data_IF_501152768727
#
_entry.id   IF_501152768727
#
_cell.length_a   1.000
_cell.length_b   1.000
_cell.length_c   1.000
_cell.angle_alpha   90.00
_cell.angle_beta   90.00
_cell.angle_gamma   90.00
#
_symmetry.space_group_name_H-M   'P 1'
#
loop_
_entity.id
_entity.type
_entity.pdbx_description
1 polymer ?
#
# COMPACT_ATOMS: atom_id res chain seq x y z
N UNK A 1 67.22 -55.62 -7.74
CA UNK A 1 67.53 -54.86 -8.34
C UNK A 1 66.87 -53.65 -8.94
N UNK A 2 67.10 -52.46 -8.44
CA UNK A 2 66.67 -51.06 -8.24
C UNK A 2 65.76 -50.56 -9.48
N UNK A 3 64.70 -49.57 -9.10
CA UNK A 3 64.00 -48.07 -9.32
C UNK A 3 63.03 -48.49 -10.22
N UNK A 4 61.69 -48.05 -9.21
CA UNK A 4 61.13 -46.73 -9.45
C UNK A 4 60.09 -46.64 -10.44
N UNK A 5 59.26 -46.04 -10.30
CA UNK A 5 58.09 -44.97 -10.59
C UNK A 5 56.43 -45.07 -10.38
N UNK A 6 56.62 -44.21 -9.36
CA UNK A 6 55.87 -43.38 -8.87
C UNK A 6 54.45 -43.04 -10.43
N UNK A 7 53.74 -43.35 -9.85
CA UNK A 7 52.60 -42.32 -10.62
C UNK A 7 51.32 -42.51 -9.68
N UNK A 8 50.75 -40.87 -8.77
CA UNK A 8 49.79 -41.25 -8.45
C UNK A 8 48.60 -40.60 -9.47
N UNK A 9 47.22 -41.87 -8.93
CA UNK A 9 46.38 -41.05 -9.71
C UNK A 9 45.12 -41.26 -8.67
N UNK A 10 44.29 -40.55 -8.37
CA UNK A 10 43.42 -39.82 -7.06
C UNK A 10 41.97 -40.61 -6.92
N UNK A 11 41.93 -41.10 -6.00
CA UNK A 11 40.58 -41.34 -5.68
C UNK A 11 39.79 -40.85 -5.71
N UNK A 12 38.67 -41.02 -5.97
CA UNK A 12 37.07 -40.74 -5.98
C UNK A 12 36.13 -41.39 -6.04
N UNK A 13 35.81 -41.82 -4.80
CA UNK A 13 35.17 -43.35 -4.32
C UNK A 13 33.41 -42.40 -4.69
N UNK A 14 32.30 -42.98 -5.56
CA UNK A 14 31.74 -42.83 -5.24
C UNK A 14 30.93 -43.45 -4.13
N UNK A 15 29.91 -43.52 -2.87
CA UNK A 15 29.44 -44.17 -2.23
C UNK A 15 28.31 -43.23 -1.52
N UNK A 16 27.06 -43.49 -2.11
CA UNK A 16 25.51 -43.19 -0.80
C UNK A 16 25.80 -43.84 0.76
N UNK A 17 25.39 -42.99 1.31
CA UNK A 17 24.65 -43.34 2.95
C UNK A 17 23.86 -42.42 3.27
N UNK A 18 22.53 -42.20 3.15
CA UNK A 18 21.72 -41.71 3.95
C UNK A 18 22.15 -41.39 5.18
N UNK A 19 21.89 -40.24 5.99
CA UNK A 19 21.60 -40.21 7.30
C UNK A 19 20.74 -38.71 7.83
N UNK A 20 19.91 -39.21 8.44
CA UNK A 20 19.09 -37.91 8.40
C UNK A 20 20.09 -37.22 9.55
N UNK A 21 20.49 -35.66 9.14
CA UNK A 21 20.94 -34.88 10.44
C UNK A 21 19.39 -33.92 10.95
N UNK A 22 18.74 -34.07 12.29
CA UNK A 22 18.71 -32.99 12.94
C UNK A 22 19.80 -32.04 12.90
N UNK A 23 19.84 -30.98 12.56
CA UNK A 23 20.16 -29.87 13.03
C UNK A 23 19.54 -28.72 13.45
N UNK A 24 19.32 -28.64 14.75
CA UNK A 24 18.36 -27.27 15.12
C UNK A 24 19.32 -26.41 14.72
N UNK A 25 18.83 -25.09 14.07
CA UNK A 25 19.25 -24.16 13.85
C UNK A 25 18.07 -23.18 14.93
N UNK A 26 18.99 -22.14 15.30
CA UNK A 26 17.56 -21.70 16.36
C UNK A 26 16.02 -20.91 16.23
N UNK A 27 15.20 -21.18 17.01
CA UNK A 27 14.25 -20.15 16.85
C UNK A 27 14.22 -19.15 15.73
N UNK A 28 14.11 -18.34 14.48
CA UNK A 28 13.27 -17.37 14.17
C UNK A 28 11.38 -17.58 14.64
N UNK A 29 12.06 -16.98 16.18
CA UNK A 29 10.89 -16.18 16.87
C UNK A 29 10.36 -15.67 15.51
N UNK A 30 9.18 -16.04 15.46
CA UNK A 30 8.23 -15.49 14.59
C UNK A 30 7.91 -13.94 16.04
N UNK A 31 8.67 -12.96 15.40
CA UNK A 31 8.12 -11.75 16.64
C UNK A 31 6.87 -10.97 15.82
N UNK A 32 5.92 -12.10 16.63
CA UNK A 32 4.39 -11.82 16.76
C UNK A 32 4.89 -10.89 17.78
N UNK A 33 4.50 -9.94 17.75
CA UNK A 33 4.81 -8.78 18.60
C UNK A 33 3.44 -9.42 19.69
N UNK A 34 3.67 -10.26 20.81
CA UNK A 34 3.28 -10.49 21.96
C UNK A 34 2.20 -9.19 22.97
N UNK A 35 2.59 -8.20 22.89
CA UNK A 35 2.75 -7.09 23.46
C UNK A 35 0.97 -6.91 23.69
N UNK A 36 0.30 -6.94 23.97
CA UNK A 36 -1.58 -6.45 24.02
C UNK A 36 -1.67 -5.07 23.90
N UNK A 37 -1.91 -4.28 22.85
CA UNK A 37 -2.48 -2.53 23.17
C UNK A 37 -3.28 -2.56 24.09
N UNK A 38 -2.89 -1.82 24.89
CA UNK A 38 -4.21 -1.55 25.72
C UNK A 38 -5.38 0.03 25.82
N UNK A 39 -6.11 -0.70 24.97
CA UNK A 39 -7.53 -0.31 24.68
C UNK A 39 -8.27 -0.15 25.45
N UNK A 40 -9.42 1.06 25.24
CA UNK A 40 -10.55 0.52 25.74
C UNK A 40 -12.12 -0.57 25.85
N UNK A 41 -12.67 -1.12 26.21
CA UNK A 41 -13.60 -2.06 26.03
C UNK A 41 -14.47 -0.82 25.02
N UNK A 42 -14.28 -0.59 24.05
CA UNK A 42 -15.31 -0.07 22.85
C UNK A 42 -15.26 -0.62 21.62
N UNK A 43 -16.39 -0.37 20.85
CA UNK A 43 -16.52 -0.87 19.29
C UNK A 43 -15.18 -0.09 18.50
N UNK A 44 -15.00 1.01 18.84
CA UNK A 44 -13.97 1.69 18.02
C UNK A 44 -12.45 1.21 18.51
N UNK A 45 -12.16 0.57 19.56
CA UNK A 45 -11.11 0.00 19.51
C UNK A 45 -11.34 -1.82 19.23
N UNK A 46 -12.30 -2.29 18.73
CA UNK A 46 -12.21 -3.48 18.22
C UNK A 46 -11.96 -3.33 17.08
N UNK A 47 -12.50 -2.36 16.29
CA UNK A 47 -12.04 -2.43 14.70
C UNK A 47 -10.80 -2.37 14.78
N UNK A 48 -9.97 -1.07 15.34
CA UNK A 48 -8.71 -0.72 15.15
C UNK A 48 -8.19 -2.28 15.31
N UNK A 49 -8.13 -3.21 16.26
CA UNK A 49 -7.58 -4.37 16.33
C UNK A 49 -7.76 -5.29 15.19
N UNK A 50 -9.24 -5.39 14.80
CA UNK A 50 -9.46 -6.50 13.60
C UNK A 50 -8.61 -5.82 12.93
N UNK A 51 -8.03 -4.43 12.53
CA UNK A 51 -7.90 -4.11 11.26
C UNK A 51 -6.14 -4.21 11.10
N UNK A 52 -5.55 -4.02 12.47
CA UNK A 52 -4.19 -4.30 12.81
C UNK A 52 -3.92 -5.58 12.80
N UNK A 53 -5.03 -6.72 13.14
CA UNK A 53 -4.81 -7.96 12.86
C UNK A 53 -4.55 -8.65 10.88
N UNK A 54 -5.40 -7.58 10.41
CA UNK A 54 -5.38 -7.95 8.84
C UNK A 54 -4.54 -7.40 8.21
N UNK A 55 -4.12 -6.41 8.93
CA UNK A 55 -2.73 -5.73 8.41
C UNK A 55 -1.34 -6.78 8.73
N UNK A 56 -1.27 -7.28 10.04
CA UNK A 56 -0.31 -8.21 10.13
C UNK A 56 -0.30 -9.42 9.01
N UNK A 57 -1.62 -9.94 8.69
CA UNK A 57 -1.84 -10.93 7.72
C UNK A 57 -1.22 -11.10 6.12
N UNK A 58 -1.67 -9.31 6.39
CA UNK A 58 -0.92 -9.01 4.53
C UNK A 58 -0.15 -8.63 4.48
N UNK A 59 0.55 -8.37 5.66
CA UNK A 59 2.33 -8.49 5.90
C UNK A 59 2.78 -9.84 5.84
N UNK A 60 2.31 -10.80 6.33
CA UNK A 60 2.93 -12.01 6.19
C UNK A 60 3.08 -12.66 4.98
N UNK A 61 1.48 -12.34 4.21
CA UNK A 61 1.57 -13.10 2.54
C UNK A 61 1.93 -12.40 1.33
N UNK A 62 1.93 -10.78 1.48
CA UNK A 62 2.17 -9.96 0.63
C UNK A 62 3.02 -8.92 0.44
N UNK A 63 3.58 -8.60 1.59
CA UNK A 63 4.70 -7.66 2.30
C UNK A 63 5.57 -7.29 3.69
N UNK A 64 6.03 -8.16 3.65
CA UNK A 64 6.81 -8.65 5.48
C UNK A 64 6.73 -6.96 5.66
N UNK A 65 7.40 -5.84 5.15
CA UNK A 65 8.06 -5.15 5.68
C UNK A 65 6.91 -4.41 6.41
N UNK A 66 5.99 -4.11 5.95
CA UNK A 66 4.39 -3.33 6.42
C UNK A 66 3.81 -3.70 7.52
N UNK A 67 4.39 -4.66 8.64
CA UNK A 67 4.18 -5.42 9.68
C UNK A 67 5.25 -4.90 10.75
N UNK A 68 6.64 -4.88 10.10
CA UNK A 68 7.93 -4.50 11.17
C UNK A 68 7.48 -3.59 12.30
N UNK A 69 6.96 -3.11 12.65
CA UNK A 69 6.20 -1.88 13.81
C UNK A 69 5.06 -2.98 13.97
N UNK A 70 4.78 -2.36 15.17
CA UNK A 70 3.27 -2.51 16.21
C UNK A 70 2.17 -1.59 15.16
N UNK A 71 2.85 -0.50 15.48
CA UNK A 71 1.90 0.86 14.57
C UNK A 71 3.07 1.37 13.63
N UNK A 72 2.37 1.94 12.80
CA UNK A 72 3.42 3.00 11.87
C UNK A 72 3.42 4.66 12.67
N UNK A 73 2.46 4.82 13.54
CA UNK A 73 2.29 5.90 13.80
C UNK A 73 0.52 6.69 14.37
N UNK A 74 0.14 7.24 14.77
CA UNK A 74 -0.96 7.27 15.21
C UNK A 74 -2.14 7.88 14.49
N UNK A 75 -3.33 6.97 15.08
CA UNK A 75 -4.09 7.51 14.15
C UNK A 75 -5.54 8.18 15.34
N UNK A 76 -6.04 8.71 14.08
CA UNK A 76 -7.19 9.83 14.98
C UNK A 76 -8.55 8.90 13.93
N UNK A 77 -9.74 8.20 14.79
CA UNK A 77 -10.25 7.75 14.46
C UNK A 77 -11.87 8.97 14.98
N UNK A 78 -12.65 9.55 14.12
CA UNK A 78 -13.97 10.61 14.37
C UNK A 78 -14.74 9.88 14.92
N UNK A 79 -15.42 10.06 15.83
CA UNK A 79 -16.80 9.13 16.39
C UNK A 79 -17.61 10.92 16.99
N UNK A 80 -18.59 10.70 16.42
CA UNK A 80 -19.60 11.89 17.31
C UNK A 80 -18.80 13.62 17.12
N UNK A 81 -18.41 13.37 18.68
CA UNK A 81 -18.20 15.23 18.87
C UNK A 81 -16.84 14.86 19.72
N UNK A 82 -16.05 12.98 18.80
CA UNK A 82 -14.93 13.06 19.82
C UNK A 82 -13.73 12.52 18.74
N UNK A 83 -12.42 12.97 19.18
CA UNK A 83 -11.63 12.10 18.43
C UNK A 83 -10.98 11.12 19.52
N UNK A 84 -10.81 9.99 19.18
CA UNK A 84 -10.18 8.55 19.60
C UNK A 84 -8.84 8.13 19.08
N UNK A 85 -8.01 8.76 19.97
CA UNK A 85 -6.29 8.82 19.25
C UNK A 85 -5.43 7.60 19.97
N UNK A 86 -5.52 7.00 18.60
CA UNK A 86 -4.43 5.33 18.81
C UNK A 86 -3.32 5.81 18.71
N UNK A 87 -2.10 5.23 19.91
CA UNK A 87 -0.70 5.23 19.10
C UNK A 87 -0.54 6.54 19.28
N UNK A 88 -0.79 7.63 20.43
CA UNK A 88 -0.44 9.17 20.63
C UNK A 88 0.72 9.78 20.40
N UNK A 89 1.51 9.70 19.39
CA UNK A 89 3.21 10.77 19.77
C UNK A 89 3.02 11.60 20.58
N UNK A 90 4.43 12.05 21.06
CA UNK A 90 4.66 13.32 21.48
C UNK A 90 4.11 14.97 21.13
N UNK A 91 4.22 14.15 20.31
CA UNK A 91 4.07 15.89 19.12
C UNK A 91 2.38 16.23 19.03
N UNK A 92 1.76 14.96 18.77
CA UNK A 92 -0.15 15.20 18.51
C UNK A 92 -0.29 15.55 20.34
N UNK A 93 -0.05 14.38 21.29
CA UNK A 93 -0.39 15.47 22.93
C UNK A 93 0.21 16.87 22.95
N UNK A 94 1.17 17.31 22.27
CA UNK A 94 1.52 18.84 22.89
C UNK A 94 1.25 19.54 21.66
N UNK A 95 -0.01 19.08 21.06
CA UNK A 95 -0.70 19.91 19.80
C UNK A 95 -2.44 19.78 20.44
N UNK A 96 -2.99 18.47 21.47
CA UNK A 96 -4.12 18.56 21.92
C UNK A 96 -4.45 19.76 23.02
N UNK A 97 -5.89 20.60 23.03
CA UNK A 97 -5.96 21.20 23.54
C UNK A 97 -6.45 21.12 25.25
N UNK A 98 -7.30 19.57 24.48
CA UNK A 98 -8.03 18.97 25.95
C UNK A 98 -8.02 17.61 25.96
N UNK A 99 -7.26 16.32 26.70
CA UNK A 99 -7.39 15.16 26.31
C UNK A 99 -7.59 14.18 27.97
N UNK A 100 -7.98 13.27 27.78
CA UNK A 100 -8.17 12.35 29.03
C UNK A 100 -7.64 10.77 27.88
N UNK A 101 -6.49 10.81 28.90
CA UNK A 101 -5.77 9.60 29.14
C UNK A 101 -6.34 8.07 29.48
N UNK A 102 -6.47 6.79 29.08
CA UNK A 102 -6.71 5.98 29.11
C UNK A 102 -5.51 5.15 29.29
N UNK A 103 -4.73 4.88 28.19
CA UNK A 103 -3.02 4.20 28.38
C UNK A 103 -2.17 4.83 27.48
N UNK A 104 -1.13 4.51 27.44
CA UNK A 104 0.07 5.23 26.85
C UNK A 104 -0.64 5.04 25.01
N UNK A 105 -1.18 4.20 24.92
CA UNK A 105 -1.64 3.41 23.51
C UNK A 105 -3.34 4.57 22.50
N UNK A 106 -3.74 4.71 24.00
CA UNK A 106 -4.85 5.37 23.42
C UNK A 106 -5.36 6.70 24.94
N UNK A 107 -5.18 7.60 24.17
CA UNK A 107 -6.31 8.92 24.57
C UNK A 107 -7.72 9.90 24.15
N UNK A 108 -8.26 10.37 24.54
CA UNK A 108 -9.76 11.18 24.24
C UNK A 108 -9.53 12.27 23.94
N UNK A 109 -10.05 12.98 22.93
CA UNK A 109 -9.82 14.38 22.74
C UNK A 109 -11.48 14.58 22.46
N UNK A 110 -11.83 16.12 22.51
CA UNK A 110 -12.69 16.49 22.07
C UNK A 110 -12.61 16.70 20.59
N UNK A 111 -13.36 16.58 19.81
CA UNK A 111 -13.40 16.55 18.36
C UNK A 111 -12.27 17.47 17.76
N UNK A 112 -10.96 16.84 16.92
CA UNK A 112 -9.89 17.67 16.64
C UNK A 112 -9.93 18.55 15.49
N UNK A 113 -10.98 18.14 14.67
CA UNK A 113 -10.99 18.73 13.44
C UNK A 113 -12.28 20.01 12.68
N UNK A 114 -11.82 20.69 11.88
CA UNK A 114 -12.96 21.32 11.97
C UNK A 114 -13.87 21.32 10.47
N UNK A 115 -13.98 20.19 9.46
CA UNK A 115 -14.40 20.19 8.35
C UNK A 115 -15.24 18.73 8.48
N UNK A 116 -15.85 18.27 8.44
CA UNK A 116 -16.89 17.08 8.17
C UNK A 116 -16.47 15.38 7.50
N UNK A 117 -14.98 15.54 6.78
CA UNK A 117 -14.99 14.69 6.14
C UNK A 117 -13.14 14.01 6.14
N UNK A 118 -12.94 12.92 6.54
CA UNK A 118 -11.63 12.63 6.82
C UNK A 118 -11.41 10.74 6.41
N UNK A 119 -10.67 10.80 5.73
CA UNK A 119 -10.07 9.86 5.17
C UNK A 119 -9.04 9.76 4.52
N UNK A 120 -7.86 10.11 4.73
CA UNK A 120 -6.89 10.51 4.34
C UNK A 120 -5.39 10.06 6.02
N UNK A 121 -3.93 9.90 4.90
CA UNK A 121 -3.03 10.42 5.50
C UNK A 121 -2.08 11.28 5.56
N UNK A 122 -2.76 12.92 7.40
CA UNK A 122 -2.56 13.97 6.17
C UNK A 122 -0.55 14.00 7.09
N UNK A 123 0.11 15.25 6.28
CA UNK A 123 1.60 15.62 6.30
C UNK A 123 1.68 16.62 5.91
N UNK A 124 2.55 17.64 6.41
CA UNK A 124 2.85 18.70 6.22
C UNK A 124 4.30 19.09 5.96
N UNK A 125 4.71 19.54 5.16
CA UNK A 125 6.21 20.02 4.78
C UNK A 125 6.68 21.47 4.85
N UNK A 126 5.44 22.71 4.58
CA UNK A 126 5.55 24.07 4.80
C UNK A 126 5.87 23.83 5.94
N UNK A 127 6.63 25.04 6.41
CA UNK A 127 7.13 25.45 7.55
C UNK A 127 6.11 26.51 8.41
N UNK A 128 5.20 27.12 7.51
CA UNK A 128 3.97 27.46 7.77
C UNK A 128 2.75 27.00 8.51
N UNK A 129 2.83 25.51 8.65
CA UNK A 129 2.47 24.54 9.37
C UNK A 129 3.01 24.49 10.43
N UNK A 130 3.87 24.23 10.96
CA UNK A 130 4.94 23.89 12.14
C UNK A 130 3.93 23.99 13.08
N UNK A 131 2.75 24.72 13.18
CA UNK A 131 1.62 24.40 14.55
C UNK A 131 0.46 23.10 14.22
N UNK A 132 0.66 22.23 13.43
CA UNK A 132 -0.25 21.68 13.15
C UNK A 132 0.83 20.15 13.62
N UNK A 133 -0.04 19.28 14.20
CA UNK A 133 0.27 17.85 14.95
C UNK A 133 0.40 17.06 13.88
N UNK A 134 0.24 17.18 12.32
CA UNK A 134 0.78 16.32 11.33
C UNK A 134 2.09 17.25 10.48
N UNK A 135 2.75 18.46 11.35
CA UNK A 135 3.97 18.74 10.39
C UNK A 135 4.98 17.81 10.45
N UNK A 136 5.46 17.79 9.68
CA UNK A 136 6.75 16.30 9.39
C UNK A 136 6.52 15.11 10.00
N UNK A 137 5.30 14.85 10.35
CA UNK A 137 5.01 13.61 10.86
C UNK A 137 3.95 13.14 10.72
N UNK A 138 3.21 12.37 9.89
CA UNK A 138 2.34 11.26 9.00
C UNK A 138 1.35 11.25 10.55
N UNK A 139 0.15 11.83 10.05
CA UNK A 139 -0.93 11.65 10.69
C UNK A 139 -1.93 10.59 10.12
N UNK A 140 -2.48 9.89 10.39
CA UNK A 140 -3.56 9.15 10.12
C UNK A 140 -5.23 9.08 10.79
N UNK A 141 -5.94 10.17 9.76
CA UNK A 141 -7.17 10.63 9.57
C UNK A 141 -8.02 10.08 9.57
N UNK A 142 -9.49 9.32 9.87
CA UNK A 142 -10.32 8.62 9.21
C UNK A 142 -11.87 8.27 10.27
N UNK A 143 -13.00 8.86 9.44
CA UNK A 143 -14.15 8.94 10.13
C UNK A 143 -14.65 7.14 10.49
N UNK A 144 -15.00 7.21 11.41
CA UNK A 144 -16.23 5.91 11.68
C UNK A 144 -16.64 5.22 10.69
N UNK A 145 -17.12 4.38 10.65
CA UNK A 145 -17.83 3.40 9.58
C UNK A 145 -19.10 4.41 9.42
N UNK A 146 -19.80 4.33 10.47
CA UNK A 146 -21.09 5.17 11.06
C UNK A 146 -21.03 6.42 9.48
N UNK A 147 -19.79 7.18 10.21
CA UNK A 147 -19.81 8.56 9.85
C UNK A 147 -19.69 8.46 8.02
N UNK A 148 -18.48 7.65 7.69
CA UNK A 148 -17.96 7.48 6.45
C UNK A 148 -18.85 7.11 5.24
N UNK A 149 -20.14 6.60 5.46
CA UNK A 149 -21.26 6.20 4.66
C UNK A 149 -22.05 7.76 4.45
N UNK A 150 -21.76 8.68 4.73
CA UNK A 150 -22.33 9.39 4.88
C UNK A 150 -21.98 10.53 3.87
N UNK A 151 -20.72 10.23 3.04
CA UNK A 151 -19.39 10.61 2.22
C UNK A 151 -19.68 9.63 1.47
N UNK A 152 -19.47 8.51 1.50
CA UNK A 152 -18.94 7.27 0.38
C UNK A 152 -20.51 6.26 0.75
N UNK A 153 -21.13 6.39 -0.26
CA UNK A 153 -22.42 5.36 -0.07
C UNK A 153 -22.21 4.12 -0.29
N UNK A 154 -21.20 3.48 -1.15
CA UNK A 154 -21.06 2.23 -1.03
C UNK A 154 -20.33 1.62 0.13
N UNK A 155 -19.48 2.44 0.94
CA UNK A 155 -19.03 2.14 3.04
C UNK A 155 -20.52 1.45 3.58
N UNK A 156 -20.36 0.30 3.58
CA UNK A 156 -21.77 -0.07 4.63
C UNK A 156 -21.53 -1.02 5.92
N UNK A 157 -20.00 -1.64 5.36
CA UNK A 157 -19.98 -2.12 6.89
C UNK A 157 -18.50 -1.78 7.07
N UNK A 158 -18.13 -2.62 8.48
CA UNK A 158 -16.76 -2.46 9.19
C UNK A 158 -15.37 -3.23 8.29
N UNK A 159 -15.60 -4.37 7.44
CA UNK A 159 -14.76 -5.11 6.60
C UNK A 159 -14.49 -4.18 5.50
N UNK A 160 -15.21 -3.42 4.34
CA UNK A 160 -15.36 -2.34 3.32
C UNK A 160 -14.94 -1.17 4.20
N UNK A 161 -14.49 -0.89 5.26
CA UNK A 161 -14.21 0.28 6.31
C UNK A 161 -13.01 -0.31 6.42
N UNK A 162 -12.49 -1.29 7.10
CA UNK A 162 -11.40 -1.83 7.22
C UNK A 162 -10.41 -1.73 5.90
N UNK A 163 -10.88 -2.39 4.52
CA UNK A 163 -10.00 -1.90 3.36
C UNK A 163 -9.05 -0.62 3.09
N UNK A 164 -10.04 0.22 3.19
CA UNK A 164 -10.25 1.95 3.20
C UNK A 164 -8.97 2.31 4.34
N UNK A 165 -8.88 2.00 5.72
CA UNK A 165 -8.00 1.86 6.35
C UNK A 165 -6.80 1.30 6.56
N UNK A 166 -6.48 0.56 6.05
CA UNK A 166 -5.49 -0.61 5.24
C UNK A 166 -4.67 0.38 4.14
N UNK A 167 -5.52 1.16 3.38
CA UNK A 167 -4.75 1.97 2.36
C UNK A 167 -4.24 2.73 3.02
N UNK A 168 -4.79 3.97 3.90
CA UNK A 168 -4.15 4.71 4.71
C UNK A 168 -3.38 4.17 5.61
N UNK A 169 -3.04 3.54 6.01
CA UNK A 169 -1.99 2.59 6.76
C UNK A 169 -1.10 2.19 6.24
N UNK A 170 -0.65 1.75 4.81
CA UNK A 170 0.21 1.76 3.78
C UNK A 170 0.86 3.14 3.67
N UNK A 171 0.00 4.16 3.61
CA UNK A 171 0.74 5.40 3.09
C UNK A 171 1.71 5.75 4.96
N UNK A 172 0.97 5.73 5.73
CA UNK A 172 1.77 5.76 7.18
C UNK A 172 3.30 5.08 6.71
N UNK A 173 2.90 3.95 6.57
CA UNK A 173 4.37 2.57 5.81
C UNK A 173 5.13 3.35 5.31
N UNK A 174 4.47 3.85 3.83
CA UNK A 174 5.78 4.54 3.01
C UNK A 174 5.90 6.04 3.74
N UNK A 175 5.59 6.98 4.47
CA UNK A 175 6.01 8.15 4.96
C UNK A 175 6.96 7.94 6.09
N UNK A 176 7.08 6.96 6.81
CA UNK A 176 8.13 6.48 7.63
C UNK A 176 9.22 5.90 6.95
N UNK A 177 9.17 5.09 5.60
CA UNK A 177 10.78 5.20 5.33
C UNK A 177 11.05 7.00 4.91
N UNK A 178 12.39 6.86 5.45
CA UNK A 178 12.86 8.08 5.27
C UNK A 178 13.11 8.93 3.59
N UNK A 179 13.57 7.65 2.66
CA UNK A 179 13.44 8.31 1.30
C UNK A 179 12.46 8.77 0.66
N UNK A 180 11.48 8.15 1.03
CA UNK A 180 10.00 8.11 0.51
C UNK A 180 9.95 9.33 1.07
N UNK A 181 9.33 9.99 1.88
CA UNK A 181 9.32 10.74 2.96
C UNK A 181 10.12 11.85 2.37
N UNK A 182 11.37 11.74 2.11
CA UNK A 182 12.37 12.89 1.78
C UNK A 182 11.74 13.46 -0.36
N UNK A 183 11.60 12.44 -0.63
CA UNK A 183 10.75 12.22 -2.01
C UNK A 183 9.54 13.17 -2.52
N UNK A 184 8.52 12.58 -1.06
CA UNK A 184 7.65 13.58 -1.15
C UNK A 184 7.76 14.94 -0.90
N UNK A 185 8.47 14.91 0.49
CA UNK A 185 8.93 16.51 0.61
C UNK A 185 9.96 17.17 -0.77
N UNK A 186 10.81 16.36 -1.49
CA UNK A 186 10.91 17.11 -2.96
C UNK A 186 10.00 17.67 -3.76
N UNK A 187 8.54 16.62 -4.04
CA UNK A 187 7.47 16.54 -5.22
C UNK A 187 6.86 17.82 -4.24
N UNK A 188 6.84 18.11 -2.97
CA UNK A 188 5.43 19.26 -2.10
C UNK A 188 6.18 20.19 -2.48
N UNK A 189 7.53 20.55 -2.83
CA UNK A 189 8.13 22.33 -2.95
C UNK A 189 8.15 22.69 -4.32
N UNK A 190 7.83 21.25 -5.31
CA UNK A 190 7.28 22.15 -6.48
C UNK A 190 6.07 22.99 -6.95
N UNK A 191 6.17 23.53 -7.91
CA UNK A 191 5.19 24.50 -8.36
C UNK A 191 4.04 24.05 -9.13
N UNK A 192 3.98 22.59 -9.32
CA UNK A 192 3.00 21.72 -10.42
C UNK A 192 2.87 20.58 -8.83
N UNK A 193 1.72 20.13 -8.93
CA UNK A 193 1.02 18.73 -7.95
C UNK A 193 0.32 17.99 -8.54
N UNK A 194 -0.60 17.31 -7.91
CA UNK A 194 -2.07 16.30 -8.50
C UNK A 194 -2.70 17.08 -9.03
N UNK A 195 -3.23 18.22 -8.38
CA UNK A 195 -4.46 19.00 -9.00
C UNK A 195 -4.07 19.78 -10.13
N UNK A 196 -2.85 19.96 -10.71
CA UNK A 196 -2.68 20.13 -12.26
C UNK A 196 -2.63 18.87 -13.20
N UNK A 197 -2.07 17.46 -12.43
CA UNK A 197 -2.47 16.84 -13.24
C UNK A 197 -4.35 16.14 -13.58
N UNK A 198 -4.75 16.69 -12.41
CA UNK A 198 -6.12 16.03 -12.55
C UNK A 198 -6.80 17.26 -13.40
N UNK A 199 -6.25 18.36 -13.33
CA UNK A 199 -7.26 19.25 -14.25
C UNK A 199 -6.73 19.17 -15.53
N UNK A 200 -5.44 18.41 -16.12
CA UNK A 200 -4.91 18.49 -17.41
C UNK A 200 -5.73 17.26 -17.81
N UNK A 201 -6.08 16.04 -16.72
CA UNK A 201 -6.99 14.86 -17.20
C UNK A 201 -8.21 15.44 -17.49
N UNK A 202 -8.99 16.17 -16.69
CA UNK A 202 -9.90 16.34 -16.77
C UNK A 202 -10.55 17.80 -18.03
N UNK A 203 -9.54 18.30 -18.51
CA UNK A 203 -9.56 19.80 -19.54
C UNK A 203 -9.19 19.09 -20.54
N UNK A 204 -8.00 18.23 -20.88
CA UNK A 204 -7.72 17.83 -22.43
C UNK A 204 -8.23 16.05 -22.90
N UNK A 205 -9.00 16.14 -23.65
CA UNK A 205 -9.52 14.49 -23.88
C UNK A 205 -8.10 13.71 -24.59
N UNK A 206 -7.20 14.38 -25.51
CA UNK A 206 -6.50 13.61 -25.59
C UNK A 206 -5.51 13.25 -24.60
N UNK A 207 -5.44 13.90 -23.88
CA UNK A 207 -4.49 13.07 -22.50
C UNK A 207 -4.92 11.87 -22.08
N UNK A 208 -6.29 12.36 -21.46
CA UNK A 208 -7.35 10.94 -21.21
C UNK A 208 -7.53 10.12 -21.82
N UNK A 209 -7.09 10.37 -22.80
CA UNK A 209 -7.14 8.66 -23.85
C UNK A 209 -6.15 8.62 -23.70
N UNK A 210 -5.45 8.93 -24.09
CA UNK A 210 -3.43 8.50 -24.19
C UNK A 210 -3.42 7.51 -22.42
N UNK A 211 -4.01 7.94 -21.54
CA UNK A 211 -3.73 7.45 -20.40
C UNK A 211 -4.73 6.27 -20.69
N UNK A 212 -5.60 6.26 -20.70
CA UNK A 212 -6.41 5.02 -21.02
C UNK A 212 -5.87 3.42 -21.87
N UNK A 213 -5.41 4.17 -22.83
CA UNK A 213 -4.45 3.09 -23.82
C UNK A 213 -3.96 2.69 -23.09
N UNK A 214 -2.24 3.68 -22.42
CA UNK A 214 -1.51 3.33 -21.52
C UNK A 214 -1.99 1.85 -20.23
N UNK A 215 -3.08 2.29 -20.01
CA UNK A 215 -3.44 1.20 -18.75
C UNK A 215 -4.29 0.05 -19.75
N UNK A 216 -4.79 0.22 -20.55
CA UNK A 216 -5.31 -1.05 -21.50
C UNK A 216 -4.22 -2.35 -21.71
N UNK A 217 -2.93 -1.42 -22.26
CA UNK A 217 -2.06 -2.24 -22.76
C UNK A 217 -1.35 -3.16 -21.47
N UNK A 218 -1.49 -2.27 -20.31
CA UNK A 218 -0.93 -2.96 -19.26
C UNK A 218 -1.91 -4.22 -18.67
N UNK A 219 -3.08 -3.71 -18.84
CA UNK A 219 -4.00 -4.92 -18.42
C UNK A 219 -3.85 -6.10 -19.29
N UNK A 220 -4.00 -5.60 -20.99
CA UNK A 220 -3.58 -6.86 -21.97
C UNK A 220 -2.31 -7.35 -21.93
N UNK A 221 -0.95 -6.88 -20.84
CA UNK A 221 -0.33 -7.71 -20.55
C UNK A 221 -0.44 -8.57 -19.21
N UNK A 222 -1.52 -8.11 -18.30
CA UNK A 222 -1.64 -9.02 -16.89
C UNK A 222 -2.21 -10.09 -17.43
N UNK A 223 -3.62 -10.16 -18.81
CA UNK A 223 -4.30 -11.17 -19.30
C UNK A 223 -3.55 -11.76 -20.01
N UNK A 224 -2.53 -11.30 -20.63
CA UNK A 224 -1.76 -12.12 -21.47
C UNK A 224 -1.23 -13.40 -21.06
N UNK A 225 -1.74 -15.16 -21.86
CA UNK A 225 -0.80 -16.20 -21.32
C UNK A 225 0.43 -16.46 -22.01
N UNK A 226 1.16 -15.90 -22.64
CA UNK A 226 2.44 -16.08 -23.11
C UNK A 226 3.46 -15.07 -23.36
N UNK A 227 4.57 -15.27 -22.84
CA UNK A 227 6.04 -14.24 -22.75
C UNK A 227 6.11 -13.31 -24.54
N UNK A 228 5.65 -13.46 -24.94
CA UNK A 228 5.93 -12.76 -26.02
C UNK A 228 4.63 -11.93 -26.36
N UNK A 229 3.68 -11.90 -25.76
CA UNK A 229 2.46 -11.20 -25.81
C UNK A 229 2.67 -9.87 -24.82
N UNK A 230 2.63 -10.46 -23.60
CA UNK A 230 3.87 -9.57 -22.22
C UNK A 230 4.11 -8.45 -22.58
N UNK A 231 5.78 -9.24 -23.46
CA UNK A 231 6.61 -8.24 -23.65
C UNK A 231 5.96 -7.11 -24.46
N UNK A 232 5.64 -7.75 -26.07
CA UNK A 232 4.74 -7.09 -26.77
C UNK A 232 3.91 -5.66 -26.08
N UNK A 233 3.08 -6.04 -25.21
CA UNK A 233 1.94 -4.97 -24.54
C UNK A 233 2.98 -4.49 -23.77
N UNK A 234 3.85 -4.33 -22.84
CA UNK A 234 4.68 -4.06 -22.51
C UNK A 234 5.78 -2.81 -23.09
N UNK A 235 6.26 -3.26 -24.37
CA UNK A 235 6.99 -2.59 -25.17
C UNK A 235 5.86 -1.49 -25.85
N UNK A 236 4.98 -1.92 -26.20
CA UNK A 236 4.10 -0.67 -26.97
C UNK A 236 3.64 -0.29 -25.55
N UNK A 237 3.15 0.05 -24.65
CA UNK A 237 3.17 0.61 -23.39
C UNK A 237 3.99 1.83 -23.44
N UNK A 238 5.37 1.70 -23.01
CA UNK A 238 6.82 2.08 -22.57
C UNK A 238 6.59 3.25 -24.57
N UNK A 239 6.02 3.10 -25.50
CA UNK A 239 5.94 3.96 -26.75
C UNK A 239 4.95 4.96 -26.76
N UNK A 240 3.99 4.26 -25.70
CA UNK A 240 2.52 5.36 -25.90
C UNK A 240 2.75 6.24 -24.77
N UNK A 241 3.10 5.81 -23.64
CA UNK A 241 3.62 6.78 -22.50
C UNK A 241 4.72 7.72 -22.60
N UNK A 242 5.60 7.40 -23.89
CA UNK A 242 7.09 7.99 -24.02
C UNK A 242 5.92 9.00 -24.92
N UNK A 243 5.29 8.76 -25.83
CA UNK A 243 4.48 9.48 -26.90
C UNK A 243 3.70 10.92 -26.55
N UNK A 244 2.79 10.59 -25.24
CA UNK A 244 2.41 11.45 -24.26
C UNK A 244 3.15 12.22 -23.73
N UNK A 245 4.15 11.65 -22.92
CA UNK A 245 5.06 12.47 -22.10
C UNK A 245 5.82 13.58 -22.71
N UNK A 246 5.88 13.57 -23.93
CA UNK A 246 7.14 14.23 -25.13
C UNK A 246 5.85 15.22 -25.58
N UNK A 247 4.81 14.81 -25.68
CA UNK A 247 3.65 15.78 -26.43
C UNK A 247 3.26 16.90 -25.21
N UNK A 248 3.43 16.48 -24.19
CA UNK A 248 2.79 17.68 -23.14
C UNK A 248 3.98 18.05 -22.14
N UNK A 249 5.30 17.77 -22.62
CA UNK A 249 6.81 18.40 -21.86
C UNK A 249 6.91 19.47 -21.98
N UNK A 250 6.83 20.30 -23.00
CA UNK A 250 6.94 21.80 -23.38
C UNK A 250 6.58 22.29 -22.17
N UNK A 251 4.57 22.03 -22.30
CA UNK A 251 3.76 23.23 -21.02
C UNK A 251 3.55 22.15 -19.75
N UNK A 252 4.20 21.03 -19.59
CA UNK A 252 4.41 20.79 -18.31
C UNK A 252 5.22 19.60 -17.79
N UNK A 253 6.67 20.37 -17.96
CA UNK A 253 7.93 19.57 -17.61
C UNK A 253 8.02 19.16 -16.25
N UNK A 254 7.58 19.33 -15.51
CA UNK A 254 7.13 18.69 -14.38
C UNK A 254 6.48 17.33 -14.24
N UNK A 255 5.38 17.35 -14.94
CA UNK A 255 4.49 16.20 -15.09
C UNK A 255 4.53 14.81 -14.95
N UNK A 256 5.58 14.64 -15.68
CA UNK A 256 6.46 12.60 -15.32
C UNK A 256 7.18 12.54 -13.88
N UNK A 257 7.60 13.63 -13.44
CA UNK A 257 8.37 13.55 -12.21
C UNK A 257 6.78 13.38 -10.91
N UNK A 258 6.18 14.49 -11.23
CA UNK A 258 4.42 14.40 -10.35
C UNK A 258 3.80 13.26 -10.41
N UNK A 259 3.91 12.88 -12.11
CA UNK A 259 2.90 11.61 -12.12
C UNK A 259 3.49 10.08 -11.43
N UNK A 260 4.85 10.48 -11.59
CA UNK A 260 5.70 8.81 -11.53
C UNK A 260 5.86 8.86 -9.33
N UNK A 261 5.68 10.33 -8.86
CA UNK A 261 5.36 10.03 -7.49
C UNK A 261 4.12 9.84 -6.96
N UNK A 262 2.97 10.00 -7.31
CA UNK A 262 1.41 9.27 -7.19
C UNK A 262 0.95 8.09 -7.41
N UNK A 263 1.74 7.61 -8.52
CA UNK A 263 1.71 6.00 -9.49
C UNK A 263 2.27 5.28 -8.61
N UNK A 264 3.18 5.54 -7.76
CA UNK A 264 3.60 4.65 -6.96
C UNK A 264 3.07 5.00 -5.10
N UNK A 265 3.22 6.31 -5.08
CA UNK A 265 1.85 6.51 -3.93
C UNK A 265 0.49 5.78 -3.44
N UNK A 266 0.31 5.90 -4.53
CA UNK A 266 -1.68 5.65 -4.47
C UNK A 266 -1.80 4.50 -4.88
N UNK A 267 -0.61 3.97 -6.32
CA UNK A 267 -0.91 2.32 -6.56
C UNK A 267 -0.52 1.77 -5.61
N UNK A 268 0.51 2.10 -4.93
CA UNK A 268 1.02 0.77 -3.68
C UNK A 268 -0.19 0.56 -2.63
N UNK A 269 -0.83 1.49 -2.12
CA UNK A 269 -1.98 1.28 -0.89
C UNK A 269 -3.00 1.28 -2.04
N UNK A 270 -3.39 1.17 -2.97
CA UNK A 270 -4.52 0.79 -3.87
C UNK A 270 -3.92 -1.01 -4.28
N UNK A 271 -3.00 -1.63 -4.53
CA UNK A 271 -2.54 -2.56 -4.24
C UNK A 271 -2.83 -3.34 -2.88
N UNK A 272 -2.43 -2.56 -2.02
CA UNK A 272 -2.89 -3.08 -0.60
C UNK A 272 -3.92 -3.42 0.09
N UNK A 273 -4.77 -2.59 -0.19
CA UNK A 273 -6.03 -2.50 -0.57
C UNK A 273 -6.95 -3.80 -1.21
N UNK A 274 -6.56 -3.84 -2.22
CA UNK A 274 -6.90 -5.57 -3.29
C UNK A 274 -6.56 -6.36 -2.52
N UNK A 275 -4.87 -6.15 -1.70
CA UNK A 275 -4.89 -7.71 -1.32
C UNK A 275 -5.27 -7.76 0.43
N UNK A 276 -6.34 -6.71 1.04
CA UNK A 276 -6.55 -6.84 1.90
C UNK A 276 -8.14 -7.22 1.64
N UNK A 277 -9.07 -7.15 0.57
CA UNK A 277 -10.24 -7.20 -0.17
C UNK A 277 -10.18 -9.12 -0.54
N UNK A 278 -9.19 -9.70 -0.97
CA UNK A 278 -9.04 -10.33 -1.61
C UNK A 278 -8.69 -11.76 0.00
N UNK A 279 -8.09 -11.33 0.69
CA UNK A 279 -7.84 -11.66 1.92
C UNK A 279 -9.23 -12.09 3.33
N UNK A 280 -9.90 -10.73 2.86
CA UNK A 280 -11.46 -10.73 3.35
C UNK A 280 -11.82 -11.89 2.68
N UNK A 281 -11.92 -11.74 1.02
CA UNK A 281 -12.72 -13.20 0.75
C UNK A 281 -12.21 -14.83 1.26
N UNK A 282 -11.08 -14.76 1.29
CA UNK A 282 -10.61 -15.82 2.17
C UNK A 282 -11.32 -16.14 3.38
N UNK A 283 -11.74 -15.83 4.00
CA UNK A 283 -12.58 -15.55 5.13
C UNK A 283 -13.61 -15.52 5.10
N UNK A 284 -14.73 -14.88 4.21
CA UNK A 284 -15.74 -15.28 3.61
C UNK A 284 -15.66 -16.84 3.19
N UNK A 285 -14.91 -17.32 2.78
CA UNK A 285 -15.41 -18.59 2.33
C UNK A 285 -15.57 -19.86 3.56
N UNK A 286 -13.80 -19.36 4.12
CA UNK A 286 -13.58 -20.60 5.40
C UNK A 286 -13.70 -19.94 6.89
N UNK A 287 -14.51 -19.22 7.18
CA UNK A 287 -15.06 -18.54 8.23
C UNK A 287 -13.97 -19.18 9.82
N UNK A 288 -12.70 -18.66 9.82
CA UNK A 288 -12.10 -18.39 10.53
C UNK A 288 -12.62 -17.49 11.74
N UNK A 289 -13.44 -18.33 13.14
CA UNK A 289 -13.69 -17.69 14.18
C UNK A 289 -12.51 -16.87 14.85
N UNK A 290 -11.34 -16.86 14.46
CA UNK A 290 -10.68 -15.78 15.41
C UNK A 290 -10.47 -14.30 14.47
N UNK A 291 -11.35 -13.91 13.83
CA UNK A 291 -11.78 -12.62 12.80
C UNK A 291 -12.90 -12.21 13.24
N UNK A 292 -13.93 -12.37 13.82
CA UNK A 292 -15.08 -12.21 13.94
C UNK A 292 -15.57 -10.93 15.09
N UNK A 293 -15.48 -10.26 14.53
CA UNK A 293 -16.24 -8.73 15.19
C UNK A 293 -17.96 -9.16 16.35
N UNK A 294 -17.23 -9.61 17.47
CA UNK A 294 -19.23 -9.67 18.07
C UNK A 294 -19.33 -8.52 18.37
N UNK A 295 -20.69 -8.31 18.47
CA UNK A 295 -21.21 -7.01 18.95
C UNK A 295 -21.16 -5.85 17.80
N UNK A 296 -20.71 -5.77 16.87
CA UNK A 296 -20.29 -4.84 15.96
C UNK A 296 -21.78 -4.63 14.98
N UNK A 297 -22.67 -4.16 14.71
CA UNK A 297 -23.75 -3.62 13.96
C UNK A 297 -23.53 -3.57 12.56
N UNK A 298 -22.43 -3.09 12.30
CA UNK A 298 -21.70 -2.88 10.83
C UNK A 298 -20.87 -4.01 10.50
N UNK A 299 -20.78 -5.08 11.20
CA UNK A 299 -19.89 -6.33 10.20
C UNK A 299 -20.61 -7.11 10.15
N UNK A 300 -20.68 -7.26 9.27
CA UNK A 300 -21.54 -8.36 8.10
C UNK A 300 -20.90 -9.78 7.85
N UNK A 301 -20.24 -10.22 8.18
CA UNK A 301 -19.61 -11.39 7.95
C UNK A 301 -18.85 -11.58 6.88
N UNK A 302 -18.46 -10.52 6.59
CA UNK A 302 -17.30 -10.68 5.07
C UNK A 302 -18.40 -10.91 3.80
N UNK A 303 -19.39 -10.57 3.46
CA UNK A 303 -20.36 -10.68 3.09
C UNK A 303 -20.22 -10.06 1.19
N UNK A 304 -19.85 -8.74 1.67
CA UNK A 304 -19.65 -8.26 0.47
C UNK A 304 -17.94 -8.44 -0.21
N UNK A 305 -17.38 -9.14 0.26
CA UNK A 305 -16.64 -10.25 -0.35
C UNK A 305 -16.33 -11.60 -0.63
N UNK A 306 -17.36 -12.37 -1.06
CA UNK A 306 -17.59 -13.45 -1.20
C UNK A 306 -17.25 -13.64 -2.45
N UNK A 307 -17.17 -12.83 -3.41
CA UNK A 307 -17.12 -12.99 -4.81
C UNK A 307 -16.41 -11.73 -5.63
N UNK A 308 -15.05 -11.79 -5.09
CA UNK A 308 -14.54 -10.60 -5.29
C UNK A 308 -13.30 -10.79 -7.12
N UNK A 309 -14.06 -9.98 -8.16
CA UNK A 309 -13.42 -9.75 -9.26
C UNK A 309 -13.24 -8.43 -9.56
N UNK A 310 -12.62 -8.28 -10.55
CA UNK A 310 -11.93 -7.09 -11.06
C UNK A 310 -12.61 -6.58 -12.13
N UNK A 311 -13.79 -7.33 -12.65
CA UNK A 311 -14.44 -7.34 -13.76
C UNK A 311 -16.30 -7.22 -13.42
N UNK A 312 -16.25 -7.20 -11.93
CA UNK A 312 -17.78 -6.98 -11.01
C UNK A 312 -17.45 -5.40 -10.78
N UNK A 313 -18.66 -4.91 -11.25
CA UNK A 313 -18.84 -3.49 -10.71
C UNK A 313 -18.65 -2.75 -9.40
N UNK A 314 -18.54 -3.77 -8.14
CA UNK A 314 -18.08 -3.36 -7.21
C UNK A 314 -16.57 -2.80 -7.07
N UNK A 315 -15.92 -3.38 -7.79
CA UNK A 315 -14.43 -3.67 -7.66
C UNK A 315 -13.48 -3.67 -9.39
N UNK A 316 -14.18 -2.92 -10.30
CA UNK A 316 -13.89 -2.42 -11.54
C UNK A 316 -13.63 -0.99 -11.62
N UNK A 317 -13.63 -0.13 -10.66
CA UNK A 317 -13.29 1.01 -10.15
C UNK A 317 -11.71 0.95 -9.74
N UNK A 318 -10.75 -0.21 -9.25
CA UNK A 318 -9.56 -0.07 -8.93
C UNK A 318 -9.17 -0.73 -10.26
N UNK A 319 -9.20 -0.87 -11.58
CA UNK A 319 -8.37 -0.83 -12.44
C UNK A 319 -8.81 0.01 -13.45
N UNK A 320 -9.98 0.99 -13.32
CA UNK A 320 -10.24 1.73 -14.46
C UNK A 320 -9.49 3.05 -14.56
N UNK A 321 -9.02 3.81 -15.12
CA UNK A 321 -7.70 5.00 -15.35
C UNK A 321 -8.72 6.10 -15.37
N UNK A 322 -9.65 6.25 -14.49
CA UNK A 322 -10.35 7.48 -14.97
C UNK A 322 -9.44 9.11 -14.69
N UNK A 323 -9.66 10.10 -15.56
CA UNK A 323 -9.18 11.22 -15.77
C UNK A 323 -8.44 12.03 -14.18
N UNK A 324 -9.33 11.66 -13.17
CA UNK A 324 -9.02 12.44 -11.64
C UNK A 324 -8.53 11.47 -11.10
N UNK A 325 -8.23 10.29 -11.82
CA UNK A 325 -7.50 8.94 -10.92
C UNK A 325 -6.70 7.65 -10.77
N UNK A 326 -6.22 8.18 -12.32
CA UNK A 326 -5.90 7.35 -13.27
C UNK A 326 -4.05 6.96 -12.66
N UNK A 327 -3.30 7.60 -11.98
CA UNK A 327 -2.40 7.08 -11.14
C UNK A 327 -2.43 5.95 -10.47
N UNK A 328 -3.60 5.99 -10.04
CA UNK A 328 -4.24 4.57 -8.60
C UNK A 328 -3.74 3.53 -9.72
N UNK A 329 -4.94 3.38 -10.50
CA UNK A 329 -5.13 2.05 -11.45
C UNK A 329 -3.93 1.61 -12.13
N UNK A 330 -3.02 3.05 -12.79
CA UNK A 330 -1.54 2.77 -13.27
C UNK A 330 -0.87 1.95 -12.04
N UNK A 331 -0.46 2.50 -11.03
CA UNK A 331 0.32 1.88 -10.16
C UNK A 331 0.42 0.78 -9.52
N UNK A 332 -1.12 0.60 -9.73
CA UNK A 332 -1.98 -1.06 -9.46
C UNK A 332 -1.90 -1.99 -9.87
N UNK A 333 -2.22 -1.22 -11.08
CA UNK A 333 -1.53 -3.04 -12.33
C UNK A 333 -0.08 -2.92 -12.73
N UNK A 334 0.63 -2.04 -12.68
CA UNK A 334 1.78 -2.18 -12.37
C UNK A 334 2.46 -3.24 -11.68
N UNK A 335 2.13 -3.11 -10.18
CA UNK A 335 2.32 -3.94 -9.33
C UNK A 335 2.05 -5.23 -9.86
N UNK A 336 0.36 -5.51 -10.14
CA UNK A 336 0.23 -6.63 -10.63
C UNK A 336 0.70 -7.77 -11.49
N UNK A 337 1.41 -6.23 -12.47
CA UNK A 337 2.33 -7.28 -13.62
C UNK A 337 3.58 -7.57 -13.07
N UNK A 338 4.15 -6.97 -12.12
CA UNK A 338 5.22 -7.16 -11.44
C UNK A 338 5.26 -8.64 -10.67
N UNK A 339 4.12 -8.56 -10.35
CA UNK A 339 4.12 -10.30 -9.18
C UNK A 339 3.90 -11.03 -10.30
N UNK A 340 2.83 -11.02 -11.64
CA UNK A 340 2.57 -12.06 -12.49
C UNK A 340 4.48 -12.32 -12.99
N UNK A 341 5.14 -11.24 -13.49
CA UNK A 341 6.47 -11.70 -13.92
C UNK A 341 7.57 -12.03 -13.14
N UNK A 342 7.32 -12.03 -11.65
CA UNK A 342 8.24 -12.33 -10.25
C UNK A 342 9.15 -11.27 -10.47
N UNK A 343 8.94 -10.08 -10.20
CA UNK A 343 9.80 -9.57 -10.51
C UNK A 343 10.02 -8.89 -8.94
N UNK A 344 10.79 -8.92 -8.13
CA UNK A 344 11.53 -8.76 -6.81
C UNK A 344 11.58 -6.93 -6.49
N UNK A 345 10.35 -6.54 -6.44
CA UNK A 345 10.57 -5.08 -6.19
C UNK A 345 10.08 -4.06 -4.97
N UNK A 346 9.63 -5.15 -3.57
CA UNK A 346 9.18 -4.57 -2.91
C UNK A 346 9.83 -4.91 -1.76
N UNK A 347 11.14 -5.05 -1.66
CA UNK A 347 12.23 -4.72 -0.49
C UNK A 347 13.23 -3.38 -0.87
N UNK A 348 12.73 -3.17 -2.02
CA UNK A 348 13.77 -1.49 -2.71
C UNK A 348 12.98 -0.47 -2.80
N UNK A 349 11.14 -0.68 -3.17
CA UNK A 349 10.58 0.23 -4.21
C UNK A 349 10.56 1.64 -2.98
N UNK A 350 10.66 1.60 -1.43
CA UNK A 350 10.67 2.78 -1.05
C UNK A 350 12.43 3.58 -0.59
N UNK A 351 13.33 2.70 -1.18
CA UNK A 351 14.68 2.83 -0.26
C UNK A 351 15.05 3.87 -1.40
N UNK A 352 14.75 3.65 -2.73
CA UNK A 352 15.48 4.93 -3.99
C UNK A 352 14.49 5.66 -4.59
N UNK A 353 14.41 7.41 -4.40
CA UNK A 353 14.16 7.86 -4.69
C UNK A 353 13.70 8.06 -6.50
N UNK A 354 14.86 7.78 -6.94
CA UNK A 354 14.86 6.93 -8.66
C UNK A 354 14.10 6.18 -8.84
N UNK A 355 14.12 4.99 -8.00
CA UNK A 355 13.31 3.69 -8.71
C UNK A 355 11.78 4.01 -8.21
N UNK A 356 11.09 4.34 -9.41
CA UNK A 356 9.59 4.40 -9.88
C UNK A 356 9.22 3.31 -10.17
N UNK A 357 8.03 2.94 -10.22
CA UNK A 357 7.63 1.99 -11.03
C UNK A 357 7.86 1.27 -12.37
N UNK A 358 7.72 2.41 -13.36
CA UNK A 358 8.53 2.42 -14.59
C UNK A 358 9.90 2.02 -14.57
N UNK A 359 10.56 2.46 -13.58
CA UNK A 359 11.62 2.19 -13.61
C UNK A 359 11.93 0.46 -13.47
N UNK A 360 11.03 -0.29 -13.00
CA UNK A 360 11.07 -1.94 -12.36
C UNK A 360 10.83 -2.80 -13.61
N UNK A 361 9.81 -2.11 -14.59
CA UNK A 361 9.37 -2.65 -15.66
C UNK A 361 10.40 -2.72 -16.75
N UNK A 362 11.05 -1.55 -16.70
CA UNK A 362 12.21 -0.80 -18.26
C UNK A 362 12.94 -1.98 -17.69
N UNK A 363 13.52 -2.43 -16.39
CA UNK A 363 14.41 -3.05 -16.16
C UNK A 363 14.53 -4.59 -16.70
N UNK A 364 13.18 -5.01 -16.30
CA UNK A 364 12.77 -5.85 -16.98
C UNK A 364 12.85 -6.47 -18.27
N UNK A 365 11.90 -5.55 -19.29
CA UNK A 365 12.28 -5.63 -20.53
C UNK A 365 13.67 -6.04 -20.88
N UNK A 366 14.75 -5.02 -20.62
CA UNK A 366 16.20 -4.87 -20.56
C UNK A 366 16.63 -6.32 -20.86
N UNK A 367 16.03 -7.30 -20.87
CA UNK A 367 16.48 -8.87 -20.27
C UNK A 367 16.18 -9.28 -21.57
N UNK A 368 15.26 -8.95 -22.54
CA UNK A 368 14.71 -9.27 -23.68
C UNK A 368 15.20 -8.49 -25.17
N UNK A 369 16.05 -7.03 -25.15
CA UNK A 369 16.96 -6.49 -25.88
C UNK A 369 18.45 -7.33 -25.82
#
# INVERSE_FOLDING_TARGET
MIKSQLVSFSLVLLTFTGCISNNKNPNKENNRFTETFKFPDSISAKRISFVLDLRNRLAEKYWHDFANKKAEGTFIYFNGTCSEIFFPSKQVLNKLKTYKTFSEDYVLSPRTDSIPYHFELMIAFDSSQADKFYFKHPVQQFLSVEEIGAFIPSIKSTEMWATLVIHEMFHHFQYNNLNFKNYAESIASLNYDIRNLIKLGLDDPDFSSAIQKENELLLKAIDANNEMSIIQNITTYFNERKKRLEAYKSEHPLMEKVENFYTLQEGSARYMEYQCAKELSEFAINQPDSLTLTNDPKFNSFKAFENISLNHHEFSWMTYADASTYHYAIGFNLMRLFDKLGINYKKNLFDNSGYNLHFYLESYLKKYL
#
